data_IF_255766108618
#
_entry.id   IF_255766108618
#
_cell.length_a   1.000
_cell.length_b   1.000
_cell.length_c   1.000
_cell.angle_alpha   90.00
_cell.angle_beta   90.00
_cell.angle_gamma   90.00
#
_symmetry.space_group_name_H-M   'P 1'
#
loop_
_entity.id
_entity.type
_entity.pdbx_description
1 polymer ?
#
# COMPACT_ATOMS: atom_id res chain seq x y z
N UNK A 1 -22.26 61.95 -17.46
CA UNK A 1 -23.37 61.20 -17.26
C UNK A 1 -22.05 59.87 -17.38
N UNK A 2 -21.53 58.88 -16.50
CA UNK A 2 -22.08 58.71 -15.40
C UNK A 2 -22.14 56.84 -15.57
N UNK A 3 -21.13 56.15 -14.60
CA UNK A 3 -20.99 54.74 -14.31
C UNK A 3 -19.81 54.37 -14.92
N UNK A 4 -18.12 54.57 -14.07
CA UNK A 4 -18.06 53.91 -12.98
C UNK A 4 -18.07 52.39 -12.56
N UNK A 5 -17.01 51.80 -13.26
CA UNK A 5 -16.38 50.58 -13.13
C UNK A 5 -15.30 50.58 -11.36
N UNK A 6 -16.65 49.89 -10.98
CA UNK A 6 -15.75 49.37 -9.55
C UNK A 6 -14.52 48.94 -9.51
N UNK A 7 -13.38 48.71 -8.67
CA UNK A 7 -12.17 48.86 -8.11
C UNK A 7 -11.93 47.66 -7.80
N UNK A 8 -10.88 46.57 -8.32
CA UNK A 8 -10.13 46.21 -7.38
C UNK A 8 -10.09 45.63 -5.71
N UNK A 9 -10.41 45.39 -4.66
CA UNK A 9 -9.93 45.09 -3.73
C UNK A 9 -10.26 43.28 -3.08
N UNK A 10 -9.20 43.33 -2.13
CA UNK A 10 -9.14 42.28 -1.38
C UNK A 10 -9.72 42.15 -0.70
N UNK A 11 -10.32 40.27 -0.57
CA UNK A 11 -11.07 40.35 0.20
C UNK A 11 -10.23 39.22 1.26
N UNK A 12 -10.21 39.51 2.30
CA UNK A 12 -9.85 38.89 3.69
C UNK A 12 -10.63 37.97 3.99
N UNK A 13 -10.58 36.87 4.32
CA UNK A 13 -11.14 35.50 4.74
C UNK A 13 -11.43 36.01 6.18
N UNK A 14 -12.54 36.47 7.14
CA UNK A 14 -12.58 36.65 8.22
C UNK A 14 -12.97 35.17 8.51
N UNK A 15 -12.38 35.34 9.87
CA UNK A 15 -13.21 33.87 10.84
C UNK A 15 -14.76 33.46 10.61
N UNK A 16 -15.04 32.53 10.35
CA UNK A 16 -16.19 31.79 10.94
C UNK A 16 -15.72 30.48 11.49
N UNK A 17 -16.05 30.33 12.62
CA UNK A 17 -16.34 29.01 12.92
C UNK A 17 -17.10 28.03 12.49
N UNK A 18 -17.17 27.21 11.93
CA UNK A 18 -17.45 25.92 11.59
C UNK A 18 -17.56 24.99 12.80
N UNK A 19 -18.27 24.65 13.78
CA UNK A 19 -18.97 23.58 14.70
C UNK A 19 -18.07 22.00 14.24
N UNK A 20 -17.55 21.62 14.49
CA UNK A 20 -17.11 20.04 14.81
C UNK A 20 -17.65 19.33 16.12
N UNK A 21 -18.67 18.60 15.83
CA UNK A 21 -19.20 17.79 16.64
C UNK A 21 -18.34 16.67 17.02
N UNK A 22 -17.41 17.04 18.05
CA UNK A 22 -17.02 15.61 18.48
C UNK A 22 -17.65 14.95 19.05
N UNK A 23 -18.35 14.02 18.21
CA UNK A 23 -18.77 12.69 19.35
C UNK A 23 -17.49 11.98 20.45
N UNK A 24 -17.26 12.41 21.67
CA UNK A 24 -16.67 11.55 21.83
C UNK A 24 -16.97 10.42 21.98
N UNK A 25 -15.94 9.48 21.50
CA UNK A 25 -16.24 7.72 22.09
C UNK A 25 -14.96 7.54 22.83
N UNK A 26 -14.93 6.90 24.02
CA UNK A 26 -14.41 7.02 24.63
C UNK A 26 -13.19 5.70 24.33
N UNK A 27 -11.98 5.58 24.30
CA UNK A 27 -11.01 4.66 24.51
C UNK A 27 -10.71 4.24 25.62
N UNK A 28 -11.12 3.12 25.94
CA UNK A 28 -10.08 2.43 27.10
C UNK A 28 -9.37 1.43 26.73
N UNK A 29 -8.41 1.67 26.70
CA UNK A 29 -7.41 0.58 26.78
C UNK A 29 -5.91 0.73 26.62
N UNK A 30 -5.19 0.42 27.47
CA UNK A 30 -3.78 0.35 27.63
C UNK A 30 -3.40 -0.63 26.96
N UNK A 31 -2.83 -0.82 25.65
CA UNK A 31 -1.58 -2.19 25.59
C UNK A 31 -0.54 -1.45 24.66
N UNK A 32 0.51 -1.04 24.87
CA UNK A 32 1.48 -1.08 24.14
C UNK A 32 1.74 -2.10 23.37
N UNK A 33 1.50 -1.82 22.70
CA UNK A 33 1.63 -2.73 20.85
C UNK A 33 1.55 -1.20 19.71
N UNK A 34 2.90 -1.55 18.76
CA UNK A 34 3.23 -0.69 17.59
C UNK A 34 1.99 -1.73 16.67
N UNK A 35 0.80 -1.52 17.01
CA UNK A 35 -0.22 -1.75 15.97
C UNK A 35 -0.41 -0.62 14.95
N UNK A 36 -0.46 -0.58 14.50
CA UNK A 36 -0.85 0.31 12.86
C UNK A 36 -2.18 -0.26 12.91
N UNK A 37 -3.20 -0.07 13.59
CA UNK A 37 -4.22 -0.71 13.43
C UNK A 37 -5.13 -0.22 11.99
N UNK A 38 -5.70 -1.56 11.11
CA UNK A 38 -6.21 -1.48 9.39
C UNK A 38 -6.94 -0.49 9.56
N UNK A 39 -7.88 0.43 10.85
CA UNK A 39 -8.39 1.44 10.59
C UNK A 39 -8.29 2.65 10.01
N UNK A 40 -6.87 3.11 10.28
CA UNK A 40 -6.18 4.19 9.37
C UNK A 40 -5.86 4.06 7.95
N UNK A 41 -6.43 2.99 7.02
CA UNK A 41 -5.49 3.02 6.30
C UNK A 41 -5.52 4.17 5.04
N UNK A 42 -6.91 5.19 5.32
CA UNK A 42 -6.91 5.99 4.56
C UNK A 42 -6.08 7.64 4.93
N UNK A 43 -5.38 7.17 6.38
CA UNK A 43 -4.99 8.15 7.07
C UNK A 43 -3.28 8.52 6.74
N UNK A 44 -3.10 9.40 5.82
CA UNK A 44 -1.17 9.51 5.57
C UNK A 44 -0.89 10.01 6.95
N UNK A 45 0.18 9.01 7.49
CA UNK A 45 0.50 9.21 8.88
C UNK A 45 1.08 11.00 8.85
N UNK A 46 1.35 11.41 9.93
CA UNK A 46 1.77 12.92 10.26
C UNK A 46 2.93 12.39 9.79
N UNK A 47 4.27 13.77 9.59
CA UNK A 47 5.31 13.81 9.52
C UNK A 47 6.03 13.44 10.31
N UNK A 48 5.72 13.88 11.61
CA UNK A 48 6.21 13.18 12.77
C UNK A 48 6.23 12.00 13.03
N UNK A 49 5.14 11.07 12.81
CA UNK A 49 4.95 9.48 12.69
C UNK A 49 6.25 8.63 11.71
N UNK A 50 5.96 9.07 10.58
CA UNK A 50 6.77 9.19 9.43
C UNK A 50 8.06 9.23 9.81
N UNK A 51 8.59 10.16 10.94
CA UNK A 51 10.15 10.46 11.07
C UNK A 51 10.69 9.52 12.32
N UNK A 52 9.33 8.76 13.09
CA UNK A 52 9.44 8.10 14.28
C UNK A 52 9.98 6.80 13.52
N UNK A 53 9.18 6.32 12.81
CA UNK A 53 9.24 5.01 12.19
C UNK A 53 10.21 4.45 11.59
N UNK A 54 11.03 5.84 10.72
CA UNK A 54 12.17 5.67 10.02
C UNK A 54 13.47 5.88 10.99
N UNK A 55 13.13 6.01 11.90
CA UNK A 55 14.20 6.05 13.36
C UNK A 55 14.51 4.81 14.22
N UNK A 56 13.47 3.56 13.82
CA UNK A 56 13.60 2.64 14.35
C UNK A 56 14.62 1.72 13.46
N UNK A 57 14.62 2.22 12.23
CA UNK A 57 15.60 1.35 10.71
C UNK A 57 16.71 2.07 10.76
N UNK A 58 16.89 3.63 11.00
CA UNK A 58 17.98 4.05 10.48
C UNK A 58 18.75 5.48 11.33
N UNK A 59 19.65 5.13 12.00
CA UNK A 59 20.49 6.03 13.01
C UNK A 59 20.96 7.07 12.23
N UNK A 60 20.17 8.52 13.22
CA UNK A 60 20.87 9.68 12.58
C UNK A 60 20.06 10.18 11.53
N UNK A 61 20.80 10.84 10.44
CA UNK A 61 20.29 11.54 9.10
C UNK A 61 18.69 12.60 9.32
N UNK A 62 18.52 13.11 10.40
CA UNK A 62 17.63 13.73 10.62
C UNK A 62 16.83 14.57 9.87
N UNK A 63 17.50 15.70 9.06
CA UNK A 63 16.83 16.26 7.99
C UNK A 63 16.56 15.50 6.90
N UNK A 64 16.89 14.77 6.85
CA UNK A 64 17.08 13.41 5.26
C UNK A 64 15.30 13.04 5.78
N UNK A 65 14.95 12.51 6.86
CA UNK A 65 14.13 12.21 7.17
C UNK A 65 12.98 12.59 7.25
N UNK A 66 13.03 14.24 8.06
CA UNK A 66 12.18 15.28 7.87
C UNK A 66 11.82 16.24 6.45
N UNK A 67 12.62 15.48 5.33
CA UNK A 67 12.29 16.37 3.95
C UNK A 67 11.78 14.94 3.63
N UNK A 68 11.91 13.95 3.63
CA UNK A 68 11.36 12.41 3.08
C UNK A 68 9.94 12.48 3.57
N UNK A 69 9.79 12.82 5.03
CA UNK A 69 8.37 12.63 5.18
C UNK A 69 7.25 14.06 5.07
N UNK A 70 8.24 15.07 4.66
CA UNK A 70 7.32 16.30 4.23
C UNK A 70 6.70 15.81 2.95
N UNK A 71 7.45 15.50 2.29
CA UNK A 71 7.14 15.07 0.66
C UNK A 71 6.56 14.22 0.21
N UNK A 72 6.36 13.30 1.06
CA UNK A 72 5.27 12.45 1.29
C UNK A 72 3.65 12.89 1.49
N UNK A 73 3.80 13.57 2.57
CA UNK A 73 2.76 14.58 3.44
C UNK A 73 2.11 15.50 2.19
N UNK A 74 3.06 15.67 1.18
CA UNK A 74 2.77 16.68 0.34
C UNK A 74 1.87 16.73 -0.81
N UNK A 75 2.47 15.22 -1.28
CA UNK A 75 1.98 14.05 -2.45
C UNK A 75 0.37 14.03 -1.91
N UNK A 76 0.09 13.94 -0.37
CA UNK A 76 -1.34 13.33 0.21
C UNK A 76 -1.85 14.76 0.01
N UNK A 77 -1.71 15.95 0.68
CA UNK A 77 -1.97 17.51 0.32
C UNK A 77 -2.45 17.58 -1.00
N UNK A 78 -1.51 17.68 -1.91
CA UNK A 78 -2.05 17.29 -3.44
C UNK A 78 -3.52 16.75 -3.83
N UNK A 79 -3.63 15.39 -3.01
CA UNK A 79 -5.00 14.72 -3.34
C UNK A 79 -5.86 15.30 -2.76
N UNK A 80 -6.05 15.80 -1.55
CA UNK A 80 -7.30 16.76 -0.83
C UNK A 80 -7.61 17.78 -1.63
N UNK A 81 -6.76 18.51 -2.64
CA UNK A 81 -7.36 19.69 -3.09
C UNK A 81 -8.53 19.43 -4.68
N UNK A 82 -9.77 20.39 -3.84
CA UNK A 82 -10.87 19.64 -4.55
C UNK A 82 -10.38 20.46 -6.07
N UNK A 83 -9.86 21.65 -6.43
CA UNK A 83 -9.70 21.42 -8.02
C UNK A 83 -8.71 21.51 -8.80
N UNK A 84 -9.38 20.34 -9.75
CA UNK A 84 -8.38 20.15 -10.47
C UNK A 84 -7.39 20.19 -11.58
N UNK A 85 -7.82 21.95 -11.82
CA UNK A 85 -6.82 22.74 -12.44
C UNK A 85 -5.75 23.15 -11.48
N UNK A 86 -5.88 23.85 -10.08
CA UNK A 86 -5.29 23.93 -9.49
C UNK A 86 -4.25 22.24 -9.03
N UNK A 87 -4.60 21.35 -8.85
CA UNK A 87 -3.94 20.12 -8.74
C UNK A 87 -2.72 19.21 -9.90
N UNK A 88 -2.99 20.33 -11.07
CA UNK A 88 -2.35 19.70 -11.96
C UNK A 88 -1.34 20.39 -12.52
N UNK A 89 -1.09 21.71 -11.45
CA UNK A 89 -0.04 23.41 -11.85
C UNK A 89 0.85 22.45 -10.68
N UNK A 90 0.44 21.58 -9.24
CA UNK A 90 1.24 21.31 -8.51
C UNK A 90 2.20 19.77 -9.21
N UNK A 91 3.23 20.43 -9.18
CA UNK A 91 4.50 19.63 -9.28
C UNK A 91 5.44 18.54 -8.37
N UNK A 92 5.32 17.62 -8.38
CA UNK A 92 5.73 15.95 -7.51
C UNK A 92 7.32 16.91 -6.91
N UNK A 93 7.16 17.33 -5.40
CA UNK A 93 8.52 17.31 -4.96
C UNK A 93 9.46 15.80 -5.26
N UNK A 94 10.40 16.33 -6.17
CA UNK A 94 11.71 15.26 -6.39
C UNK A 94 12.85 15.50 -5.10
N UNK A 95 13.10 14.43 -4.71
CA UNK A 95 14.38 14.80 -3.99
C UNK A 95 15.47 13.98 -3.93
N UNK A 96 16.49 14.82 -3.76
CA UNK A 96 18.12 14.87 -3.87
C UNK A 96 18.50 14.03 -2.31
N UNK A 97 19.47 12.85 -2.82
CA UNK A 97 20.18 12.98 -1.50
C UNK A 97 21.34 12.80 -1.26
N UNK A 98 22.27 14.07 -1.06
CA UNK A 98 23.40 14.32 -0.90
C UNK A 98 24.56 13.93 0.20
N UNK A 99 25.79 12.83 0.02
CA UNK A 99 26.26 12.73 0.83
C UNK A 99 26.90 11.18 0.61
N UNK A 100 28.19 10.30 1.76
CA UNK A 100 28.93 9.16 1.31
C UNK A 100 28.13 8.20 0.76
N UNK A 101 28.78 6.98 0.30
CA UNK A 101 28.60 5.88 0.17
C UNK A 101 28.17 5.16 1.72
N UNK A 102 26.97 4.39 1.45
CA UNK A 102 27.19 3.35 3.42
C UNK A 102 26.30 4.58 3.98
N UNK A 103 25.98 5.63 3.73
CA UNK A 103 25.15 6.30 5.46
C UNK A 103 23.76 6.19 5.04
N UNK A 104 23.03 5.04 4.31
CA UNK A 104 21.26 4.82 4.38
C UNK A 104 20.67 5.44 3.52
N UNK A 105 21.19 6.73 2.40
CA UNK A 105 20.27 6.77 1.59
C UNK A 105 19.11 6.02 0.88
N UNK A 106 19.60 5.01 0.12
CA UNK A 106 18.81 4.21 -0.32
C UNK A 106 17.85 3.46 0.67
N UNK A 107 18.14 3.22 2.43
CA UNK A 107 17.20 2.87 3.20
C UNK A 107 16.37 3.74 3.82
N UNK A 108 16.50 4.64 3.46
CA UNK A 108 15.80 5.56 3.64
C UNK A 108 14.57 5.47 2.52
N UNK A 109 15.16 5.09 1.57
CA UNK A 109 13.89 5.30 0.47
C UNK A 109 13.02 3.81 0.62
N UNK A 110 14.09 2.88 0.57
CA UNK A 110 13.44 1.79 1.23
C UNK A 110 12.59 1.72 2.28
N UNK A 111 12.59 1.63 3.30
CA UNK A 111 11.59 1.60 4.24
C UNK A 111 10.26 3.03 4.52
N UNK A 112 10.63 3.77 3.79
CA UNK A 112 9.66 4.54 3.21
C UNK A 112 8.77 4.16 2.59
N UNK A 113 8.75 3.64 1.49
CA UNK A 113 8.41 2.20 0.61
C UNK A 113 7.02 1.48 1.29
N UNK A 114 7.76 0.57 1.86
CA UNK A 114 7.30 0.16 3.01
C UNK A 114 6.30 0.29 3.49
N UNK A 115 6.63 1.57 4.56
CA UNK A 115 5.49 2.00 5.44
C UNK A 115 4.35 2.56 4.49
N UNK A 116 4.60 2.88 3.25
CA UNK A 116 3.22 4.09 2.63
C UNK A 116 2.72 2.71 1.85
N UNK A 117 3.57 1.47 1.52
CA UNK A 117 2.83 0.49 0.42
C UNK A 117 2.91 1.19 -0.85
N UNK A 118 4.00 1.63 -1.12
CA UNK A 118 4.18 2.25 -2.53
C UNK A 118 5.23 1.12 -3.23
N UNK A 119 5.34 1.58 -4.92
CA UNK A 119 6.24 0.57 -5.80
C UNK A 119 7.49 1.45 -5.48
N UNK A 120 8.25 0.61 -5.48
CA UNK A 120 9.57 1.35 -5.73
C UNK A 120 11.18 0.42 -6.72
N UNK A 121 11.61 0.81 -7.67
CA UNK A 121 12.63 0.33 -7.71
C UNK A 121 14.14 0.89 -7.95
N UNK A 122 15.49 0.39 -7.76
CA UNK A 122 16.46 0.94 -7.63
C UNK A 122 17.19 0.96 -9.06
N UNK A 123 17.77 2.29 -9.48
CA UNK A 123 18.40 1.95 -10.70
C UNK A 123 19.53 2.60 -10.64
N UNK A 124 20.34 2.33 -11.32
CA UNK A 124 21.50 3.01 -11.77
C UNK A 124 21.86 4.16 -12.58
N UNK A 125 21.36 5.77 -12.62
CA UNK A 125 21.93 6.07 -13.85
C UNK A 125 22.96 5.91 -14.30
N UNK A 126 24.38 5.42 -14.35
CA UNK A 126 25.19 5.27 -15.33
C UNK A 126 25.51 4.16 -16.46
N UNK A 127 24.17 3.28 -16.27
CA UNK A 127 23.96 2.20 -17.01
C UNK A 127 23.10 2.81 -18.37
N UNK A 128 22.26 4.03 -18.47
CA UNK A 128 21.81 4.59 -19.29
C UNK A 128 22.66 5.70 -20.25
N UNK A 129 23.59 5.91 -19.76
CA UNK A 129 24.62 7.05 -20.04
C UNK A 129 26.35 6.34 -20.49
N UNK A 130 26.23 4.60 -20.77
CA UNK A 130 27.59 4.36 -21.26
C UNK A 130 27.76 4.51 -22.84
N UNK A 131 29.01 5.49 -22.84
CA UNK A 131 29.55 6.25 -24.00
C UNK A 131 30.02 4.65 -24.68
N UNK A 132 29.27 4.53 -25.73
CA UNK A 132 29.59 4.05 -27.11
C UNK A 132 29.20 2.55 -27.38
N UNK A 133 27.86 1.98 -27.08
CA UNK A 133 27.30 0.92 -28.13
C UNK A 133 25.26 1.11 -27.28
N UNK A 134 24.71 1.85 -27.98
CA UNK A 134 23.60 1.68 -27.17
C UNK A 134 23.03 1.16 -26.05
N UNK A 135 23.06 2.48 -25.05
CA UNK A 135 22.99 2.36 -23.88
C UNK A 135 21.31 1.95 -24.00
N UNK A 136 20.91 1.20 -22.66
CA UNK A 136 19.16 0.62 -22.28
C UNK A 136 18.49 1.82 -22.33
N UNK A 137 17.47 1.84 -22.60
CA UNK A 137 16.27 2.21 -23.09
C UNK A 137 15.83 3.27 -21.74
N UNK A 138 15.96 4.54 -21.07
CA UNK A 138 14.97 5.39 -20.15
C UNK A 138 13.63 4.64 -19.74
N UNK A 139 13.34 4.50 -20.76
CA UNK A 139 11.55 3.71 -20.87
C UNK A 139 11.67 2.55 -19.65
N UNK A 140 12.50 1.55 -20.24
CA UNK A 140 12.81 0.26 -19.32
C UNK A 140 12.35 0.52 -17.68
N UNK A 141 12.86 1.94 -16.91
CA UNK A 141 12.52 1.86 -15.65
C UNK A 141 11.39 2.14 -15.21
N UNK A 142 10.58 2.74 -16.34
CA UNK A 142 8.97 3.13 -16.06
C UNK A 142 8.46 1.59 -16.21
N UNK A 143 8.65 0.87 -17.41
CA UNK A 143 8.50 -0.84 -17.12
C UNK A 143 8.63 -1.70 -15.94
N UNK A 144 9.69 -1.52 -15.36
CA UNK A 144 10.46 -2.79 -13.94
C UNK A 144 9.18 -1.87 -12.88
N UNK A 145 9.05 -0.36 -13.02
CA UNK A 145 8.20 0.10 -11.92
C UNK A 145 6.77 -0.33 -11.85
N UNK A 146 6.12 0.03 -13.08
CA UNK A 146 5.05 -1.15 -13.10
C UNK A 146 4.52 -2.56 -13.11
N UNK A 147 5.62 -3.13 -13.50
CA UNK A 147 6.07 -4.58 -13.05
C UNK A 147 5.74 -4.79 -11.41
N UNK A 148 6.37 -3.88 -10.87
CA UNK A 148 7.02 -3.69 -9.16
C UNK A 148 5.31 -3.55 -9.18
N UNK A 149 4.63 -2.52 -9.28
CA UNK A 149 3.56 -2.16 -8.72
C UNK A 149 2.56 -3.16 -9.36
N UNK A 150 1.96 -3.99 -10.25
CA UNK A 150 1.50 -4.99 -10.65
C UNK A 150 1.58 -6.18 -9.76
N UNK A 151 2.91 -6.65 -9.46
CA UNK A 151 3.25 -7.82 -8.42
C UNK A 151 2.52 -7.11 -7.17
N UNK A 152 2.61 -6.15 -6.64
CA UNK A 152 2.24 -5.93 -5.24
C UNK A 152 1.18 -5.62 -4.82
N UNK A 153 0.40 -5.50 -6.40
CA UNK A 153 -1.01 -5.16 -5.95
C UNK A 153 -1.95 -6.84 -6.47
N UNK A 154 -1.15 -7.49 -7.13
CA UNK A 154 -1.78 -9.27 -7.43
C UNK A 154 -1.25 -10.08 -5.94
N UNK A 155 -0.26 -9.63 -5.56
CA UNK A 155 0.00 -10.58 -4.05
C UNK A 155 -1.22 -9.72 -3.14
N UNK A 156 -1.74 -8.20 -3.28
CA UNK A 156 -2.27 -8.29 -2.17
C UNK A 156 -4.14 -8.83 -2.34
N UNK A 157 -4.40 -8.89 -3.38
CA UNK A 157 -5.98 -9.59 -4.20
C UNK A 157 -5.72 -11.15 -3.63
N UNK A 158 -4.51 -11.46 -4.33
CA UNK A 158 -4.46 -12.76 -3.65
C UNK A 158 -4.22 -13.75 -2.60
N UNK A 159 -3.99 -12.65 -1.42
CA UNK A 159 -3.95 -12.75 -0.33
C UNK A 159 -5.95 -12.59 0.81
N UNK A 160 -5.84 -11.83 -0.06
CA UNK A 160 -7.34 -11.55 0.39
C UNK A 160 -8.39 -12.34 -0.18
N UNK A 161 -8.45 -12.87 -1.52
CA UNK A 161 -9.36 -14.06 -2.32
C UNK A 161 -9.05 -15.35 -1.20
N UNK A 162 -7.04 -15.01 -1.12
CA UNK A 162 -7.05 -17.15 -0.44
C UNK A 162 -8.21 -17.96 0.31
N UNK A 163 -8.81 -16.98 1.02
CA UNK A 163 -9.69 -18.23 2.32
C UNK A 163 -10.84 -18.53 1.51
N UNK A 164 -11.80 -17.54 0.68
CA UNK A 164 -12.55 -18.01 0.17
C UNK A 164 -12.25 -19.18 -1.38
N UNK A 165 -11.51 -18.87 -2.18
CA UNK A 165 -10.76 -20.12 -2.64
C UNK A 165 -10.40 -21.27 -2.14
N UNK A 166 -10.29 -21.21 -1.34
CA UNK A 166 -9.90 -22.21 -0.39
C UNK A 166 -11.03 -23.56 -0.08
N UNK A 167 -12.05 -22.59 0.27
CA UNK A 167 -13.16 -23.05 1.05
C UNK A 167 -13.84 -23.77 -0.17
N UNK A 168 -14.32 -23.02 -1.72
CA UNK A 168 -14.42 -23.82 -3.08
C UNK A 168 -13.82 -24.43 -3.28
N UNK A 169 -12.38 -24.49 -3.50
CA UNK A 169 -11.59 -25.40 -3.77
C UNK A 169 -11.79 -27.41 -2.89
N UNK A 170 -11.77 -26.65 -1.31
CA UNK A 170 -12.30 -27.79 -0.93
C UNK A 170 -13.57 -28.56 -0.87
N UNK A 171 -14.68 -27.55 -0.94
CA UNK A 171 -16.21 -28.23 -1.66
C UNK A 171 -15.88 -28.44 -3.03
N UNK A 172 -15.13 -28.02 -3.92
CA UNK A 172 -14.90 -28.65 -4.94
C UNK A 172 -14.09 -30.64 -5.33
N UNK A 173 -12.89 -30.22 -4.58
CA UNK A 173 -12.47 -31.51 -3.85
C UNK A 173 -13.41 -32.65 -3.34
N UNK A 174 -13.98 -32.40 -2.57
CA UNK A 174 -15.05 -33.30 -1.85
C UNK A 174 -16.23 -33.26 -2.96
N UNK A 175 -16.41 -32.89 -3.75
CA UNK A 175 -17.46 -32.89 -4.88
C UNK A 175 -17.05 -34.02 -5.97
N UNK A 176 -15.54 -33.90 -6.07
CA UNK A 176 -15.01 -34.92 -7.25
C UNK A 176 -15.15 -35.93 -6.43
N UNK A 177 -14.43 -36.47 -5.09
CA UNK A 177 -14.19 -37.79 -4.60
C UNK A 177 -15.41 -38.88 -4.73
N UNK A 178 -16.90 -37.63 -4.28
CA UNK A 178 -17.89 -38.34 -4.35
C UNK A 178 -18.61 -38.24 -5.11
N UNK A 179 -18.16 -38.75 -6.33
CA UNK A 179 -18.62 -39.00 -7.59
C UNK A 179 -19.05 -40.83 -7.61
N UNK A 180 -19.24 -41.38 -6.98
CA UNK A 180 -19.47 -42.89 -7.11
C UNK A 180 -21.02 -42.69 -7.38
N UNK A 181 -21.78 -43.37 -7.97
CA UNK A 181 -23.20 -44.24 -8.47
C UNK A 181 -24.28 -43.39 -7.48
N UNK A 182 -23.93 -44.17 -6.44
CA UNK A 182 -24.95 -44.41 -5.24
C UNK A 182 -24.60 -43.28 -3.79
N UNK A 183 -25.37 -41.87 -4.44
CA UNK A 183 -25.80 -40.85 -3.64
C UNK A 183 -25.01 -39.81 -3.04
N UNK A 184 -25.86 -38.75 -4.05
CA UNK A 184 -25.11 -37.09 -4.01
C UNK A 184 -26.30 -36.64 -2.58
N UNK A 185 -25.58 -37.17 -1.10
CA UNK A 185 -25.93 -36.27 -0.10
C UNK A 185 -25.42 -35.36 -0.24
N UNK A 186 -26.18 -33.99 0.33
CA UNK A 186 -25.34 -32.83 0.77
C UNK A 186 -24.77 -33.38 2.52
N UNK A 187 -24.99 -34.15 2.68
CA UNK A 187 -24.89 -34.79 4.28
C UNK A 187 -23.01 -35.35 3.85
N UNK A 188 -23.56 -36.25 3.10
CA UNK A 188 -21.86 -36.85 2.33
C UNK A 188 -20.95 -35.77 2.32
N UNK A 189 -20.96 -35.02 1.46
CA UNK A 189 -20.35 -33.45 0.90
C UNK A 189 -19.91 -33.13 2.58
N UNK A 190 -20.48 -32.58 3.27
CA UNK A 190 -20.41 -32.19 4.56
C UNK A 190 -19.51 -32.65 5.29
N UNK A 191 -19.37 -34.28 5.25
CA UNK A 191 -18.92 -35.63 6.02
C UNK A 191 -17.19 -35.27 5.44
N UNK A 192 -17.05 -34.80 4.01
CA UNK A 192 -15.86 -35.28 3.88
C UNK A 192 -15.47 -33.90 3.25
N UNK A 193 -15.92 -32.58 3.01
CA UNK A 193 -15.10 -31.44 4.41
C UNK A 193 -14.88 -31.23 5.61
N UNK A 194 -15.52 -31.94 5.80
CA UNK A 194 -14.65 -31.29 7.80
C UNK A 194 -13.61 -33.04 8.07
N UNK A 195 -13.54 -33.82 6.65
CA UNK A 195 -11.86 -34.62 6.95
C UNK A 195 -10.86 -33.95 6.20
N UNK A 196 -11.46 -33.33 4.98
CA UNK A 196 -10.51 -32.67 4.65
C UNK A 196 -9.68 -31.25 5.20
N UNK A 197 -10.82 -30.70 5.89
CA UNK A 197 -10.32 -29.71 6.65
C UNK A 197 -9.72 -29.53 8.09
N UNK A 198 -9.96 -31.07 8.61
CA UNK A 198 -9.12 -31.69 9.89
C UNK A 198 -7.34 -32.48 9.36
N UNK A 199 -7.46 -32.63 8.05
CA UNK A 199 -5.99 -33.39 7.84
C UNK A 199 -5.40 -32.31 6.67
N UNK A 200 -4.16 -31.95 7.18
CA UNK A 200 -3.51 -31.12 6.35
C UNK A 200 -2.96 -31.88 5.03
N UNK A 201 -3.59 -31.32 3.86
CA UNK A 201 -3.60 -31.84 2.29
C UNK A 201 -2.12 -32.02 1.56
N UNK A 202 -1.36 -31.93 2.49
CA UNK A 202 0.43 -31.90 2.45
C UNK A 202 0.85 -33.24 2.64
N UNK A 203 -0.23 -33.81 3.56
CA UNK A 203 0.55 -35.41 4.14
C UNK A 203 -0.54 -36.40 3.67
N UNK A 204 -1.59 -36.83 3.18
CA UNK A 204 -2.39 -37.50 2.40
C UNK A 204 -1.37 -38.59 1.54
N UNK A 205 -1.50 -40.14 1.98
CA UNK A 205 -1.30 -41.15 1.21
C UNK A 205 -3.15 -41.87 1.59
N UNK A 206 -3.35 -42.04 0.79
CA UNK A 206 -4.83 -42.74 0.12
C UNK A 206 -4.71 -44.17 -0.31
N UNK A 207 -4.02 -45.39 0.86
CA UNK A 207 -4.51 -46.74 -0.26
C UNK A 207 -5.97 -46.92 -0.07
N UNK A 208 -6.52 -47.19 -0.90
CA UNK A 208 -7.91 -47.96 -1.00
C UNK A 208 -7.51 -49.16 -1.40
N UNK A 209 -7.71 -49.87 -0.95
CA UNK A 209 -7.75 -51.66 -1.45
C UNK A 209 -9.41 -51.54 -1.67
N UNK A 210 -9.66 -51.81 -3.17
CA UNK A 210 -10.30 -52.38 -4.19
C UNK A 210 -11.25 -54.16 -3.54
N UNK A 211 -12.12 -54.06 -2.85
CA UNK A 211 -12.52 -55.49 -3.23
C UNK A 211 -13.64 -55.60 -4.20
#
# INVERSE_FOLDING_TARGET
QGFCLPPWNMMIWSRRRLFCTTTKVASTSTTAGNSWSARDAYACPSPKDLVKHLDEFIIGQTDAKRVVAIAVRDRWRRQQIADAGLRKELLPTNILLEGPSGCGKTEIARRLADVIGAPLVKVVATKYTEVGFIGEDTQTMIHELADSSYDMERKRVMSEVQVEARKLAIEAIARAYLCTPEGTGEESVAAAKDLIEKEDPRTMSIEIEIE
#
